data_IF_472770133697
#
_entry.id   IF_472770133697
#
_cell.length_a   1.000
_cell.length_b   1.000
_cell.length_c   1.000
_cell.angle_alpha   90.00
_cell.angle_beta   90.00
_cell.angle_gamma   90.00
#
_symmetry.space_group_name_H-M   'P 1'
#
loop_
_entity.id
_entity.type
_entity.pdbx_description
1 polymer ?
#
# COMPACT_ATOMS: atom_id res chain seq x y z
N UNK A 1 5.27 7.68 -7.63
CA UNK A 1 5.09 6.80 -5.89
C UNK A 1 6.79 7.10 -5.73
N UNK A 2 6.30 6.82 -3.68
CA UNK A 2 7.25 6.84 -3.26
C UNK A 2 8.70 5.37 -2.79
N UNK A 3 8.12 4.16 -3.70
CA UNK A 3 8.81 2.91 -3.56
C UNK A 3 10.30 3.30 -3.39
N UNK A 4 11.00 3.94 -4.44
CA UNK A 4 12.55 4.23 -4.65
C UNK A 4 12.91 5.22 -3.68
N UNK A 5 11.91 6.04 -2.77
CA UNK A 5 12.57 6.31 -1.30
C UNK A 5 12.65 5.65 -0.02
N UNK A 6 12.36 3.90 -0.47
CA UNK A 6 12.50 3.36 0.57
C UNK A 6 13.86 2.88 1.38
N UNK A 7 14.03 2.99 2.63
CA UNK A 7 15.53 2.41 3.20
C UNK A 7 15.84 1.72 2.66
N UNK A 8 15.49 0.44 2.34
CA UNK A 8 15.70 -0.86 1.89
C UNK A 8 14.91 -1.56 1.05
N UNK A 9 15.43 -2.81 0.12
CA UNK A 9 14.35 -3.61 -0.47
C UNK A 9 13.68 -4.17 0.35
N UNK A 10 14.03 -5.04 1.24
CA UNK A 10 12.73 -5.71 1.83
C UNK A 10 11.50 -4.87 2.23
N UNK A 11 11.66 -3.78 2.81
CA UNK A 11 10.74 -2.62 2.97
C UNK A 11 10.21 -2.16 1.74
N UNK A 12 10.67 -1.89 0.55
CA UNK A 12 9.86 -2.37 -0.57
C UNK A 12 9.09 -3.83 -1.02
N UNK A 13 9.80 -4.71 -0.83
CA UNK A 13 9.04 -6.20 -1.40
C UNK A 13 8.01 -6.48 -0.81
N UNK A 14 8.28 -6.14 0.98
CA UNK A 14 6.92 -5.98 1.64
C UNK A 14 5.77 -5.09 1.37
N UNK A 15 5.94 -4.26 0.76
CA UNK A 15 4.52 -3.20 0.30
C UNK A 15 4.61 -3.43 -1.11
N UNK A 16 5.27 -4.23 -1.64
CA UNK A 16 4.68 -4.45 -2.78
C UNK A 16 3.47 -5.96 -2.71
N UNK A 17 4.01 -6.62 -1.60
CA UNK A 17 3.01 -7.74 -0.82
C UNK A 17 1.92 -6.59 -0.76
N UNK A 18 2.03 -6.06 0.22
CA UNK A 18 0.51 -5.58 1.19
C UNK A 18 -0.19 -5.18 0.25
N UNK A 19 0.24 -4.19 -1.29
CA UNK A 19 -0.17 -3.72 -2.35
C UNK A 19 -1.00 -4.64 -3.26
N UNK A 20 -0.68 -5.60 -3.67
CA UNK A 20 -0.84 -7.11 -4.28
C UNK A 20 -2.38 -7.63 -3.33
N UNK A 21 -2.00 -7.67 -2.27
CA UNK A 21 -2.91 -8.32 -0.91
C UNK A 21 -4.31 -7.42 -0.86
N UNK A 22 -4.18 -5.93 -1.09
CA UNK A 22 -5.13 -4.85 -0.99
C UNK A 22 -5.75 -5.07 -2.14
N UNK A 23 -5.43 -5.05 -3.29
CA UNK A 23 -6.11 -4.79 -4.56
C UNK A 23 -6.13 -5.94 -5.07
N UNK A 24 -5.51 -7.41 -5.00
CA UNK A 24 -6.08 -8.48 -4.96
C UNK A 24 -6.03 -8.50 -6.68
N UNK A 25 -4.43 -7.68 -7.70
CA UNK A 25 -4.67 -7.58 -9.05
C UNK A 25 -2.62 -7.72 -9.48
N UNK A 26 -2.70 -8.46 -10.02
CA UNK A 26 -1.51 -8.85 -10.62
C UNK A 26 -0.78 -7.27 -11.27
N UNK A 27 -1.39 -6.82 -11.82
CA UNK A 27 -0.96 -5.80 -12.71
C UNK A 27 -0.85 -4.48 -11.71
N UNK A 28 -0.70 -4.64 -10.56
CA UNK A 28 -0.47 -3.47 -9.57
C UNK A 28 0.77 -4.29 -8.65
N UNK A 29 0.70 -5.50 -8.63
CA UNK A 29 2.25 -5.79 -8.23
C UNK A 29 3.38 -5.79 -9.50
N UNK A 30 2.82 -5.79 -10.96
CA UNK A 30 3.80 -5.56 -11.83
C UNK A 30 4.14 -4.38 -11.60
N UNK A 31 3.44 -2.96 -11.60
CA UNK A 31 3.53 -1.77 -11.59
C UNK A 31 4.40 -1.72 -10.42
N UNK A 32 4.25 -1.67 -9.06
CA UNK A 32 4.84 -1.54 -8.24
C UNK A 32 6.60 -2.37 -8.10
N UNK A 33 6.81 -3.55 -8.92
CA UNK A 33 8.18 -4.28 -8.86
C UNK A 33 8.50 -3.42 -9.99
N UNK A 34 8.38 -2.74 -10.97
CA UNK A 34 8.55 -2.23 -12.12
C UNK A 34 8.94 -0.83 -11.78
N UNK A 35 8.23 -0.27 -10.75
CA UNK A 35 8.84 1.17 -10.08
C UNK A 35 9.91 1.03 -8.99
N UNK A 36 9.81 0.23 -8.25
CA UNK A 36 10.79 -0.18 -7.14
C UNK A 36 12.42 0.10 -7.86
N UNK A 37 13.13 -1.08 -8.82
CA UNK A 37 14.14 -1.40 -9.75
C UNK A 37 14.57 -2.48 -8.77
N UNK A 38 13.49 -3.60 -8.30
CA UNK A 38 13.88 -4.36 -8.33
C UNK A 38 14.13 -5.82 -9.11
N UNK A 39 14.40 -6.73 -9.22
CA UNK A 39 14.64 -8.22 -10.28
C UNK A 39 13.52 -9.02 -9.21
N UNK A 40 12.38 -8.81 -9.24
CA UNK A 40 11.31 -10.11 -8.57
C UNK A 40 10.78 -10.13 -10.09
N UNK A 41 10.45 -11.71 -9.26
CA UNK A 41 8.67 -12.62 -10.12
C UNK A 41 7.82 -11.91 -9.79
N UNK A 42 7.09 -12.17 -10.69
CA UNK A 42 5.14 -11.10 -11.10
C UNK A 42 4.80 -12.29 -10.14
N UNK A 43 5.04 -13.86 -10.97
CA UNK A 43 3.99 -14.68 -10.59
C UNK A 43 4.77 -15.31 -8.78
N UNK A 44 5.68 -15.50 -8.41
CA UNK A 44 6.32 -15.53 -7.34
C UNK A 44 5.47 -14.62 -6.38
N UNK A 45 5.67 -13.59 -6.51
CA UNK A 45 5.08 -12.53 -5.24
C UNK A 45 3.48 -12.45 -5.57
N UNK A 46 3.01 -13.17 -6.81
CA UNK A 46 1.25 -12.91 -7.14
C UNK A 46 0.98 -14.45 -5.85
N UNK A 47 1.74 -15.70 -6.43
CA UNK A 47 1.51 -16.34 -5.30
C UNK A 47 1.40 -16.23 -4.02
N UNK A 48 2.72 -15.72 -3.30
CA UNK A 48 2.77 -15.67 -1.98
C UNK A 48 1.54 -14.37 -1.18
N UNK A 49 1.09 -13.52 -2.61
CA UNK A 49 -0.05 -12.76 -2.16
C UNK A 49 -1.30 -13.77 -1.95
N UNK A 50 -1.19 -14.77 -2.36
CA UNK A 50 -2.67 -15.69 -2.90
C UNK A 50 -2.29 -16.81 -1.44
N UNK A 51 -1.12 -17.04 -0.83
CA UNK A 51 -1.31 -17.88 0.10
C UNK A 51 -1.41 -16.88 1.20
N UNK A 52 -1.11 -15.72 1.75
CA UNK A 52 -1.65 -14.82 2.56
C UNK A 52 -3.09 -14.62 2.50
N UNK A 53 -3.78 -14.38 1.65
CA UNK A 53 -5.34 -14.54 1.01
C UNK A 53 -5.79 -15.37 1.45
N UNK A 54 -5.41 -16.79 1.27
CA UNK A 54 -6.09 -17.90 1.62
C UNK A 54 -6.52 -17.82 2.70
N UNK A 55 -5.55 -17.16 3.93
CA UNK A 55 -5.52 -17.16 5.62
C UNK A 55 -6.81 -16.61 6.41
N UNK A 56 -7.46 -15.95 5.12
CA UNK A 56 -8.90 -14.36 5.72
C UNK A 56 -9.88 -15.05 6.86
N UNK A 57 -9.73 -16.72 6.72
CA UNK A 57 -11.20 -17.41 6.81
C UNK A 57 -10.20 -17.75 9.09
N UNK A 58 -8.71 -17.56 9.14
CA UNK A 58 -8.19 -17.41 10.35
C UNK A 58 -7.32 -16.77 10.21
N UNK A 59 -8.16 -15.36 10.87
CA UNK A 59 -7.97 -14.72 11.13
C UNK A 59 -7.11 -13.86 12.26
N UNK A 60 -6.40 -14.58 13.08
CA UNK A 60 -5.52 -14.79 13.69
C UNK A 60 -4.17 -14.74 12.89
N UNK A 61 -4.16 -15.86 12.36
CA UNK A 61 -3.07 -15.97 11.37
C UNK A 61 -2.56 -15.03 10.13
N UNK A 62 -3.75 -15.06 9.74
CA UNK A 62 -4.22 -13.56 8.55
C UNK A 62 -3.67 -12.28 9.26
N UNK A 63 -4.08 -11.50 10.14
CA UNK A 63 -3.59 -10.80 10.86
C UNK A 63 -1.80 -10.48 11.02
N UNK A 64 -1.43 -11.48 11.52
CA UNK A 64 -0.07 -11.85 11.58
C UNK A 64 0.65 -11.77 10.51
N UNK A 65 0.21 -12.41 9.25
CA UNK A 65 1.45 -11.83 8.17
C UNK A 65 1.24 -10.59 8.10
N UNK A 66 -0.28 -10.11 8.15
CA UNK A 66 -0.56 -8.52 7.56
C UNK A 66 0.85 -8.08 8.41
N UNK A 67 0.53 -8.28 9.86
CA UNK A 67 1.75 -7.26 10.49
C UNK A 67 2.89 -7.40 10.31
N UNK A 68 3.48 -8.85 9.75
CA UNK A 68 4.87 -9.16 9.23
C UNK A 68 5.27 -8.15 8.25
N UNK A 69 4.32 -8.11 7.37
CA UNK A 69 4.47 -6.96 5.95
C UNK A 69 4.71 -5.65 6.62
N UNK A 70 4.38 -5.49 7.74
CA UNK A 70 4.61 -3.93 8.49
C UNK A 70 6.13 -3.68 9.00
N UNK A 71 6.74 -4.75 9.06
CA UNK A 71 7.77 -4.92 9.40
C UNK A 71 8.82 -4.17 9.56
N UNK A 72 9.38 -3.02 10.49
CA UNK A 72 10.20 -1.76 9.82
C UNK A 72 10.14 -0.72 9.33
N UNK A 73 7.81 -0.67 9.06
CA UNK A 73 7.60 0.59 7.86
C UNK A 73 8.36 1.32 8.85
N UNK A 74 8.43 2.80 7.95
CA UNK A 74 8.72 4.17 8.08
C UNK A 74 7.62 4.98 7.96
N UNK A 75 8.06 6.44 7.59
CA UNK A 75 6.89 7.36 7.68
C UNK A 75 6.73 7.30 6.03
N UNK A 76 7.74 7.07 5.10
CA UNK A 76 7.11 6.88 3.47
C UNK A 76 6.48 5.50 3.70
N UNK A 77 6.94 4.99 4.38
CA UNK A 77 5.96 3.24 3.83
C UNK A 77 4.62 4.27 4.61
N UNK A 78 4.12 4.10 5.01
CA UNK A 78 2.98 5.03 6.12
C UNK A 78 2.05 5.80 4.77
N UNK A 79 3.00 7.02 4.34
CA UNK A 79 2.07 7.59 3.00
C UNK A 79 1.83 7.47 1.92
N UNK A 80 2.77 6.08 1.36
CA UNK A 80 2.66 5.34 0.24
C UNK A 80 1.50 4.62 0.28
N UNK A 81 1.08 4.17 1.53
CA UNK A 81 -0.13 3.22 2.15
C UNK A 81 -1.18 4.04 2.27
N UNK A 82 -1.03 5.58 2.68
CA UNK A 82 -1.92 6.07 2.18
C UNK A 82 -2.42 6.62 0.98
N UNK A 83 -1.72 6.63 0.34
CA UNK A 83 -2.03 6.95 -1.23
C UNK A 83 -2.61 5.60 -2.13
N UNK A 84 -2.73 4.39 -1.09
CA UNK A 84 -2.80 3.13 -2.05
C UNK A 84 -4.78 3.24 -1.70
N UNK A 85 -4.65 3.14 0.20
CA UNK A 85 -5.66 2.99 0.35
C UNK A 85 -7.05 3.89 0.44
N UNK A 86 -6.83 5.19 -0.47
CA UNK A 86 -7.90 6.42 -0.41
C UNK A 86 -8.18 5.89 -2.04
N UNK A 87 -7.81 4.44 -2.74
CA UNK A 87 -9.06 4.32 -3.46
C UNK A 87 -9.65 3.52 -3.87
N UNK A 88 -9.33 2.25 -2.63
CA UNK A 88 -10.07 1.09 -1.91
C UNK A 88 -10.42 1.18 -0.49
N UNK A 89 -11.08 1.75 0.24
CA UNK A 89 -11.00 2.00 1.52
C UNK A 89 -12.03 0.57 2.25
N UNK A 90 -11.62 0.00 2.85
CA UNK A 90 -11.86 -1.50 3.73
C UNK A 90 -11.87 -1.19 5.23
N UNK A 91 -12.27 -1.97 5.68
CA UNK A 91 -11.97 -2.00 7.10
C UNK A 91 -10.82 -3.27 7.31
N UNK A 92 -9.86 -3.85 6.46
CA UNK A 92 -8.83 -4.24 6.54
C UNK A 92 -7.84 -3.35 6.38
N UNK A 93 -8.31 -2.08 5.23
CA UNK A 93 -6.73 -1.10 5.38
C UNK A 93 -7.00 0.00 6.31
N UNK A 94 -8.11 -0.18 6.98
CA UNK A 94 -8.32 1.07 8.39
C UNK A 94 -7.69 0.56 9.85
N UNK A 95 -7.88 -1.14 9.56
CA UNK A 95 -7.12 -1.61 10.44
C UNK A 95 -5.36 -1.53 10.69
N UNK A 96 -4.71 -1.51 9.31
CA UNK A 96 -3.48 -1.88 8.99
C UNK A 96 -2.85 -0.13 9.19
N UNK A 97 -3.64 1.14 8.86
CA UNK A 97 -3.54 2.20 8.79
C UNK A 97 -3.24 2.17 10.33
N UNK A 98 -4.48 2.10 11.48
CA UNK A 98 -4.39 2.04 12.68
C UNK A 98 -2.88 1.81 13.24
N UNK A 99 -2.34 0.46 13.17
CA UNK A 99 -1.46 -0.16 13.54
C UNK A 99 -0.13 0.72 13.01
N UNK A 100 -0.29 1.29 11.80
CA UNK A 100 0.85 1.92 11.47
C UNK A 100 0.89 3.12 11.67
N UNK A 101 0.14 3.89 12.21
CA UNK A 101 -0.30 5.22 13.10
C UNK A 101 0.31 5.18 14.64
N UNK A 102 -0.06 3.26 15.11
CA UNK A 102 0.41 3.38 16.48
C UNK A 102 2.11 3.06 16.64
N UNK A 103 2.33 1.95 15.78
CA UNK A 103 3.91 1.52 15.68
C UNK A 103 4.85 3.02 15.25
N UNK A 104 4.65 4.00 14.40
CA UNK A 104 4.95 4.84 14.30
C UNK A 104 4.80 6.19 15.30
N UNK A 105 4.13 5.83 16.29
CA UNK A 105 3.96 6.79 17.48
C UNK A 105 3.91 8.09 16.84
N UNK A 106 2.80 8.12 15.82
CA UNK A 106 2.57 9.49 15.09
C UNK A 106 1.20 10.37 16.39
N UNK A 107 1.81 11.76 16.19
CA UNK A 107 0.66 12.52 16.74
C UNK A 107 -0.63 12.99 15.63
N UNK A 108 -2.00 13.23 16.35
CA UNK A 108 -2.76 13.56 15.52
C UNK A 108 -2.73 14.64 15.01
N UNK A 109 -1.75 15.41 14.79
CA UNK A 109 -1.38 16.69 14.05
C UNK A 109 -0.76 16.16 12.62
N UNK A 110 0.09 15.31 13.27
CA UNK A 110 0.67 14.36 11.68
C UNK A 110 -0.03 13.51 10.68
N UNK A 111 -1.16 12.83 11.64
CA UNK A 111 -2.04 11.95 11.25
C UNK A 111 -2.68 12.39 10.44
N UNK A 112 -3.66 13.94 11.14
CA UNK A 112 -4.31 14.50 10.25
C UNK A 112 -3.83 15.59 9.10
N UNK A 113 -2.52 15.61 8.96
CA UNK A 113 -1.75 16.38 7.66
C UNK A 113 -1.63 15.41 7.05
N UNK A 114 -1.19 14.05 7.11
CA UNK A 114 -0.39 13.19 6.45
C UNK A 114 -2.17 12.51 5.41
N UNK A 115 -2.46 12.73 6.21
CA UNK A 115 -4.36 11.87 5.39
C UNK A 115 -4.69 13.07 4.53
N UNK A 116 -4.60 14.48 5.14
CA UNK A 116 -5.14 15.65 4.25
C UNK A 116 -4.44 15.44 3.00
N UNK A 117 -3.29 15.60 3.32
CA UNK A 117 -2.21 15.24 2.10
C UNK A 117 -2.58 14.67 1.01
N UNK A 118 -2.67 12.96 1.40
CA UNK A 118 -2.67 12.01 0.83
C UNK A 118 -4.41 11.79 0.32
N UNK A 119 -5.17 12.54 0.89
CA UNK A 119 -6.62 12.80 -0.08
C UNK A 119 -6.77 13.55 -1.01
N UNK A 120 -6.08 15.10 -0.48
CA UNK A 120 -5.77 16.24 -1.56
C UNK A 120 -5.06 15.66 -2.96
N UNK A 121 -4.28 14.82 -2.82
CA UNK A 121 -3.33 14.13 -3.64
C UNK A 121 -3.74 13.55 -4.74
N UNK A 122 -4.51 12.63 -4.49
CA UNK A 122 -5.54 11.67 -4.61
C UNK A 122 -6.72 12.07 -5.59
N UNK A 123 -7.37 13.61 -4.91
CA UNK A 123 -8.32 14.01 -5.63
C UNK A 123 -8.05 14.42 -6.68
N UNK A 124 -6.79 15.29 -6.75
CA UNK A 124 -5.85 15.75 -7.79
C UNK A 124 -6.06 14.83 -8.85
N UNK A 125 -5.34 13.64 -8.85
CA UNK A 125 -4.74 12.74 -9.57
C UNK A 125 -6.16 12.34 -10.19
N UNK A 126 -7.48 11.97 -9.41
CA UNK A 126 -8.52 11.91 -10.44
C UNK A 126 -9.02 13.05 -10.99
N UNK A 127 -8.93 13.88 -10.58
CA UNK A 127 -9.67 15.29 -11.66
C UNK A 127 -8.77 15.58 -13.02
N UNK A 128 -7.51 15.50 -12.63
CA UNK A 128 -6.48 15.15 -14.01
C UNK A 128 -7.17 14.29 -15.10
N UNK A 129 -7.14 12.73 -14.44
CA UNK A 129 -7.77 12.00 -14.90
C UNK A 129 -8.70 11.88 -15.84
N UNK A 130 -9.77 12.71 -15.36
CA UNK A 130 -11.15 12.84 -15.82
C UNK A 130 -11.22 13.84 -17.09
N UNK A 131 -10.38 15.02 -17.03
CA UNK A 131 -9.87 15.94 -17.65
C UNK A 131 -8.93 15.67 -19.51
N UNK A 132 -8.42 14.45 -18.74
CA UNK A 132 -7.24 13.82 -20.20
C UNK A 132 -8.53 12.96 -21.25
N UNK A 133 -9.37 12.20 -20.29
CA UNK A 133 -10.17 11.09 -20.94
C UNK A 133 -11.48 12.24 -21.76
N UNK A 134 -11.82 13.44 -21.43
CA UNK A 134 -12.60 14.12 -21.49
C UNK A 134 -12.13 14.98 -22.81
N UNK A 135 -11.10 15.34 -23.25
CA UNK A 135 -10.09 15.46 -24.52
C UNK A 135 -10.14 14.46 -25.63
N UNK A 136 -9.93 13.46 -24.93
CA UNK A 136 -10.04 12.07 -25.86
C UNK A 136 -11.28 11.81 -27.16
N UNK A 137 -12.22 11.85 -26.18
CA UNK A 137 -13.43 12.01 -26.52
C UNK A 137 -14.00 12.59 -27.61
#
# INVERSE_FOLDING_TARGET
MFLNKFKDDKLKENFIKLAGIIYDDSNIIESYICESGLSLDVNEISDECQDILSLKDDKDEFEDEILDLLENADINFYIEFLMLINLIPSKLTNDIKSRLEEKLNLSDEKIMTLNNWAINTASHINNAVKIISSVKS
#
